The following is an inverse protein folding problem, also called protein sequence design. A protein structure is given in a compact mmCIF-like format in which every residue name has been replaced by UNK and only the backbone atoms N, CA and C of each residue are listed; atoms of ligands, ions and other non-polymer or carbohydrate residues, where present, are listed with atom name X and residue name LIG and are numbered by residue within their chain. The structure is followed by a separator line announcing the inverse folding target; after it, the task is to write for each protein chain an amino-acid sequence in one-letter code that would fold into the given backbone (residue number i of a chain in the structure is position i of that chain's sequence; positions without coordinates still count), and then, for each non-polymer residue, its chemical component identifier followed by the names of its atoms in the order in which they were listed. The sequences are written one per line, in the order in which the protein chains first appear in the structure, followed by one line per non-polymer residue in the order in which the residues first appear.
data_IF_219322140136
#
_entry.id   IF_219322140136
#
_cell.length_a   1.000
_cell.length_b   1.000
_cell.length_c   1.000
_cell.angle_alpha   90.00
_cell.angle_beta   90.00
_cell.angle_gamma   90.00
#
_symmetry.space_group_name_H-M   'P 1'
#
loop_
_entity.id
_entity.type
_entity.pdbx_description
1 polymer ?
#
# COMPACT_ATOMS: atom_id res chain seq x y z
N UNK A 1 -28.90 18.97 -1.94
CA UNK A 1 -28.12 20.20 -2.36
C UNK A 1 -29.45 21.04 -1.82
N UNK A 2 -29.23 21.00 -0.66
CA UNK A 2 -30.68 22.00 -0.41
C UNK A 2 -30.39 23.41 0.57
N UNK A 3 -29.06 23.58 0.24
CA UNK A 3 -28.87 25.17 0.84
C UNK A 3 -29.17 25.45 1.95
N UNK A 4 -28.94 24.79 3.01
CA UNK A 4 -29.06 24.99 4.16
C UNK A 4 -27.52 25.31 5.12
N UNK A 5 -26.50 25.23 4.87
CA UNK A 5 -25.36 25.60 4.80
C UNK A 5 -24.65 24.78 5.81
N UNK A 6 -25.29 23.29 5.98
CA UNK A 6 -24.19 22.37 6.12
C UNK A 6 -23.27 21.82 4.90
N UNK A 7 -22.24 20.87 4.84
CA UNK A 7 -21.45 20.48 3.59
C UNK A 7 -21.88 19.94 2.91
N UNK A 8 -23.17 20.16 2.21
CA UNK A 8 -23.32 19.77 0.96
C UNK A 8 -22.73 18.85 0.40
N UNK A 9 -21.40 18.43 0.39
CA UNK A 9 -20.70 17.72 -0.23
C UNK A 9 -19.47 17.23 0.64
N UNK A 10 -18.95 16.30 0.72
CA UNK A 10 -18.01 15.56 1.13
C UNK A 10 -16.54 15.53 0.16
N UNK A 11 -16.28 16.82 0.89
CA UNK A 11 -14.83 17.34 0.56
C UNK A 11 -13.78 16.97 1.23
N UNK A 12 -13.32 15.47 0.95
CA UNK A 12 -11.85 15.24 1.10
C UNK A 12 -10.92 15.95 0.36
N UNK A 13 -10.18 16.16 0.99
CA UNK A 13 -8.57 16.62 0.44
C UNK A 13 -7.43 15.24 0.97
N UNK A 14 -7.92 14.28 0.78
CA UNK A 14 -7.21 13.12 1.18
C UNK A 14 -6.85 11.84 0.01
N UNK A 15 -5.30 11.79 0.05
CA UNK A 15 -5.30 10.72 -1.23
C UNK A 15 -5.21 9.32 -0.57
N UNK A 16 -5.97 8.69 -0.53
CA UNK A 16 -6.14 7.33 0.21
C UNK A 16 -5.90 6.27 -1.02
N UNK A 17 -5.51 6.92 -2.19
CA UNK A 17 -4.74 6.80 -3.34
C UNK A 17 -2.87 6.04 -3.28
N UNK A 18 -2.46 5.65 -4.45
CA UNK A 18 -1.30 6.40 -5.21
C UNK A 18 -1.79 6.76 -6.01
N UNK A 19 -1.18 7.65 -7.29
CA UNK A 19 -1.12 8.11 -8.34
C UNK A 19 0.25 8.55 -9.02
N UNK A 20 -0.23 7.77 -10.30
CA UNK A 20 1.17 7.97 -11.31
C UNK A 20 1.60 8.95 -12.23
N UNK A 21 1.98 9.94 -11.78
CA UNK A 21 1.78 11.33 -13.15
C UNK A 21 3.11 11.16 -14.36
N UNK A 22 2.63 11.33 -15.07
CA UNK A 22 3.02 11.71 -16.47
C UNK A 22 4.15 12.77 -16.98
N UNK A 23 4.91 13.34 -16.53
CA UNK A 23 5.44 14.66 -17.52
C UNK A 23 5.50 15.15 -19.46
N UNK A 24 4.56 15.54 -19.53
CA UNK A 24 4.20 15.44 -21.33
C UNK A 24 5.43 16.51 -21.68
N UNK A 25 5.81 16.16 -23.14
CA UNK A 25 6.82 17.32 -23.91
C UNK A 25 7.46 18.57 -23.32
N UNK A 26 5.70 19.33 -23.00
CA UNK A 26 6.33 21.12 -22.77
C UNK A 26 6.33 20.77 -20.99
N UNK A 27 6.76 19.54 -20.44
CA UNK A 27 6.96 19.59 -18.52
C UNK A 27 5.68 19.95 -18.15
N UNK A 28 4.43 19.62 -18.73
CA UNK A 28 3.25 19.75 -17.90
C UNK A 28 3.18 18.44 -17.30
N UNK A 29 2.48 18.18 -16.15
CA UNK A 29 1.89 17.23 -15.07
C UNK A 29 0.43 16.59 -15.32
N UNK A 30 0.47 15.72 -15.94
CA UNK A 30 -0.83 14.75 -16.67
C UNK A 30 -1.48 13.57 -15.56
N UNK A 31 -1.66 13.09 -14.73
CA UNK A 31 -2.55 12.64 -14.68
C UNK A 31 -2.62 10.61 -15.42
N UNK A 32 -1.45 9.93 -15.00
CA UNK A 32 -1.54 8.52 -15.77
C UNK A 32 -2.42 7.74 -15.36
N UNK A 33 -2.44 7.54 -14.11
CA UNK A 33 -3.33 5.99 -13.56
C UNK A 33 -3.67 7.13 -11.79
N UNK A 34 -4.72 7.18 -11.23
CA UNK A 34 -5.08 6.86 -10.29
C UNK A 34 -5.90 5.79 -9.07
N UNK A 35 -5.30 5.39 -8.04
CA UNK A 35 -5.70 3.56 -7.82
C UNK A 35 -7.13 4.03 -7.29
N UNK A 36 -7.63 5.28 -6.74
CA UNK A 36 -8.80 5.63 -6.32
C UNK A 36 -9.15 5.12 -4.68
N UNK A 37 -9.85 3.76 -4.93
CA UNK A 37 -10.37 3.70 -3.76
C UNK A 37 -9.79 1.93 -3.44
N UNK A 38 -9.09 1.16 -4.10
CA UNK A 38 -8.24 -0.08 -4.57
C UNK A 38 -7.90 -0.35 -3.10
N UNK A 39 -6.96 1.07 -1.79
CA UNK A 39 -7.27 -0.06 -0.61
C UNK A 39 -7.99 -0.04 -0.16
N UNK A 40 -9.33 0.25 0.25
CA UNK A 40 -10.76 0.20 0.54
C UNK A 40 -10.86 -1.16 0.21
N UNK A 41 -10.82 -1.15 -1.28
CA UNK A 41 -11.53 -2.73 -1.80
C UNK A 41 -10.71 -3.97 -1.34
N UNK A 42 -9.37 -3.89 -1.48
CA UNK A 42 -8.52 -4.99 -0.84
C UNK A 42 -8.76 -5.22 0.09
N UNK A 43 -8.46 -4.42 0.70
CA UNK A 43 -8.33 -4.78 2.25
C UNK A 43 -9.87 -5.28 3.30
N UNK A 44 -11.05 -4.54 1.74
CA UNK A 44 -12.53 -5.61 2.85
C UNK A 44 -12.15 -6.84 2.28
N UNK A 45 -11.72 -7.37 1.60
CA UNK A 45 -12.10 -8.45 0.38
C UNK A 45 -11.07 -9.23 0.83
N UNK A 46 -9.57 -8.94 1.46
CA UNK A 46 -8.24 -10.21 1.86
C UNK A 46 -8.36 -10.16 2.79
N UNK A 47 -8.76 -8.67 3.70
CA UNK A 47 -8.40 -8.70 5.08
C UNK A 47 -9.60 -8.09 6.09
N UNK A 48 -10.82 -8.43 6.11
CA UNK A 48 -12.05 -8.20 6.33
C UNK A 48 -11.82 -7.04 8.03
N UNK A 49 -11.18 -7.57 8.90
CA UNK A 49 -10.84 -7.65 10.25
C UNK A 49 -10.46 -6.44 10.01
N UNK A 50 -9.28 -5.53 9.06
CA UNK A 50 -8.48 -4.98 9.24
C UNK A 50 -8.88 -3.77 8.07
N UNK A 51 -10.49 -3.79 7.30
CA UNK A 51 -10.89 -2.84 7.09
C UNK A 51 -10.86 -1.62 7.54
N UNK A 52 -10.45 -0.60 6.88
CA UNK A 52 -9.97 0.76 7.59
C UNK A 52 -10.28 0.45 9.74
N UNK A 53 -9.54 -0.06 9.75
CA UNK A 53 -9.19 -0.46 11.26
C UNK A 53 -8.13 0.62 11.87
N UNK A 54 -7.71 0.82 13.01
CA UNK A 54 -6.73 1.85 13.41
C UNK A 54 -5.16 1.08 13.71
N UNK A 55 -4.07 1.24 13.85
CA UNK A 55 -3.45 0.94 13.75
C UNK A 55 -2.89 0.25 15.00
N UNK A 56 -3.52 -0.70 16.00
CA UNK A 56 -3.34 -1.21 16.57
C UNK A 56 -3.66 -2.57 16.75
N UNK A 57 -3.32 -3.64 17.66
CA UNK A 57 -3.77 -5.15 17.99
C UNK A 57 -4.99 -5.29 18.18
N UNK A 58 -5.65 -3.75 18.77
CA UNK A 58 -7.39 -3.85 19.66
C UNK A 58 -8.15 -3.40 18.60
N UNK A 59 -7.79 -3.30 17.45
CA UNK A 59 -8.80 -2.37 16.41
C UNK A 59 -9.21 -3.42 15.67
N UNK A 60 -10.75 -2.18 15.78
CA UNK A 60 -11.80 -3.25 15.29
C UNK A 60 -12.03 -2.77 14.04
N UNK A 61 -12.69 -3.02 12.75
CA UNK A 61 -12.95 -2.84 11.64
C UNK A 61 -13.81 -1.58 11.18
N UNK A 62 -13.76 -0.94 10.70
CA UNK A 62 -14.40 0.18 10.01
C UNK A 62 -14.58 1.09 11.34
N UNK A 63 -13.32 1.52 11.89
CA UNK A 63 -13.42 2.75 13.34
C UNK A 63 -12.78 3.95 12.38
N UNK A 64 -11.96 3.87 10.68
CA UNK A 64 -11.37 5.10 10.61
C UNK A 64 -12.52 5.20 8.79
N UNK A 65 -13.59 4.91 8.50
CA UNK A 65 -13.94 5.22 7.46
C UNK A 65 -14.58 6.28 7.18
N UNK A 66 -14.82 6.86 8.33
CA UNK A 66 -15.43 8.75 8.86
C UNK A 66 -14.06 9.72 9.14
N UNK A 67 -12.98 8.49 8.94
CA UNK A 67 -11.39 9.50 9.13
C UNK A 67 -10.89 9.29 7.91
N UNK A 68 -9.59 8.86 8.13
CA UNK A 68 -8.40 9.13 6.54
C UNK A 68 -8.69 7.25 6.49
N UNK A 69 -9.45 6.41 6.33
CA UNK A 69 -9.08 5.21 6.02
C UNK A 69 -8.13 4.21 6.06
N UNK A 70 -7.86 3.92 5.11
CA UNK A 70 -6.07 3.12 5.27
C UNK A 70 -4.62 3.49 5.66
N UNK A 71 -4.96 5.54 5.42
CA UNK A 71 -3.68 5.85 4.93
C UNK A 71 -2.84 5.33 4.54
N UNK A 72 -2.05 6.01 3.35
CA UNK A 72 -1.13 4.92 2.26
C UNK A 72 -0.13 6.38 2.92
N UNK A 73 1.07 6.09 3.49
CA UNK A 73 2.26 6.85 4.05
C UNK A 73 3.44 6.71 3.56
N UNK A 74 4.14 5.80 3.02
CA UNK A 74 4.92 5.60 2.11
C UNK A 74 5.38 4.66 1.13
N UNK A 75 5.90 5.22 0.05
CA UNK A 75 6.47 4.50 -1.23
C UNK A 75 7.45 4.11 -1.34
N UNK A 76 7.63 2.79 -1.83
CA UNK A 76 9.03 2.58 -2.18
C UNK A 76 8.95 2.13 -3.57
N UNK A 77 9.27 2.34 -4.93
CA UNK A 77 9.71 1.95 -6.13
C UNK A 77 10.70 0.99 -6.50
N UNK A 78 10.99 0.14 -6.78
CA UNK A 78 12.02 -0.38 -7.36
C UNK A 78 11.93 -1.51 -8.43
N UNK A 79 12.98 -2.16 -9.37
CA UNK A 79 13.57 -3.24 -9.59
C UNK A 79 13.13 -4.56 -9.26
N UNK A 80 12.33 -5.57 -9.41
CA UNK A 80 12.33 -6.71 -8.98
C UNK A 80 12.52 -7.50 -10.62
N UNK A 81 13.42 -8.36 -10.96
CA UNK A 81 13.77 -9.23 -11.88
C UNK A 81 13.67 -8.21 -13.47
N UNK A 82 12.43 -8.41 -14.00
CA UNK A 82 12.40 -7.68 -15.59
C UNK A 82 10.84 -6.81 -14.96
N UNK A 83 9.97 -6.59 -13.32
CA UNK A 83 9.45 -5.56 -13.50
C UNK A 83 9.33 -4.65 -12.54
N UNK A 84 8.79 -3.49 -12.76
CA UNK A 84 9.04 -2.45 -11.80
C UNK A 84 8.19 -2.60 -10.81
N UNK A 85 7.92 -2.70 -9.89
CA UNK A 85 7.29 -2.92 -8.66
C UNK A 85 7.19 -1.46 -7.57
N UNK A 86 5.92 -1.25 -7.24
CA UNK A 86 5.61 -0.19 -6.64
C UNK A 86 5.05 -1.10 -5.24
N UNK A 87 5.48 -0.52 -4.04
CA UNK A 87 5.62 -1.63 -2.63
C UNK A 87 4.55 0.10 -1.66
N UNK A 88 3.44 0.18 -1.51
CA UNK A 88 2.63 1.13 -0.92
C UNK A 88 2.33 0.86 1.12
N UNK A 89 2.84 1.36 1.50
CA UNK A 89 2.76 1.24 3.19
C UNK A 89 1.50 2.20 3.89
N UNK A 90 0.85 1.19 4.40
CA UNK A 90 -0.59 2.00 5.02
C UNK A 90 -0.44 1.95 6.48
N UNK A 91 -0.62 2.88 6.83
CA UNK A 91 0.09 3.42 8.44
C UNK A 91 -1.03 2.75 9.38
N UNK A 92 -2.30 3.00 9.14
CA UNK A 92 -3.46 2.45 9.52
C UNK A 92 -3.97 1.23 9.80
N UNK A 93 -4.68 0.59 8.35
CA UNK A 93 -4.75 -0.68 8.06
C UNK A 93 -3.57 -1.64 8.53
N UNK A 94 -2.29 -1.28 7.96
CA UNK A 94 -0.99 -1.58 8.21
C UNK A 94 -0.39 -2.78 7.37
N UNK A 95 -0.01 -3.05 7.18
CA UNK A 95 0.91 -3.60 5.79
C UNK A 95 1.05 -2.86 4.49
N UNK A 96 1.48 -3.73 3.66
CA UNK A 96 1.70 -3.35 2.49
C UNK A 96 0.89 -3.05 1.20
N UNK A 97 0.72 -2.44 -0.09
CA UNK A 97 0.04 -3.02 -0.86
C UNK A 97 0.94 -3.04 -2.04
N UNK A 98 1.22 -3.96 -3.07
CA UNK A 98 2.34 -4.08 -3.91
C UNK A 98 1.62 -4.43 -5.03
N UNK A 99 2.26 -3.35 -6.08
CA UNK A 99 1.69 -3.28 -7.64
C UNK A 99 2.93 -3.50 -8.76
N UNK A 100 2.20 -3.88 -9.85
CA UNK A 100 3.74 -3.98 -11.35
C UNK A 100 3.24 -2.44 -11.99
N UNK A 101 3.85 -1.54 -11.70
CA UNK A 101 4.12 -0.47 -12.34
C UNK A 101 4.91 -0.37 -13.79
N UNK A 102 5.19 -1.95 -14.40
CA UNK A 102 5.87 -2.06 -15.78
C UNK A 102 5.29 -1.78 -16.70
N UNK A 103 3.96 -1.11 -16.84
CA UNK A 103 2.77 -0.20 -17.94
C UNK A 103 2.67 0.95 -16.53
N UNK A 104 2.97 2.01 -16.82
CA UNK A 104 2.64 2.86 -15.53
C UNK A 104 1.19 3.79 -15.44
N UNK A 105 0.85 4.03 -17.02
CA UNK A 105 -0.90 3.76 -16.91
C UNK A 105 -1.65 2.38 -16.75
N UNK A 106 -1.25 1.76 -16.61
CA UNK A 106 -2.23 0.45 -16.12
C UNK A 106 -1.25 -0.41 -15.26
N UNK A 107 -1.15 0.01 -13.74
CA UNK A 107 -0.57 -1.02 -12.92
C UNK A 107 -1.09 -2.02 -12.68
N UNK A 108 -0.78 -3.11 -12.15
CA UNK A 108 -1.72 -3.83 -11.84
C UNK A 108 -1.00 -4.39 -10.81
N UNK A 109 -2.49 -4.64 -9.50
CA UNK A 109 -2.44 -4.79 -8.09
C UNK A 109 -1.90 -6.65 -8.03
N UNK A 110 -1.13 -6.79 -7.58
CA UNK A 110 -0.20 -8.03 -7.35
C UNK A 110 -0.50 -8.74 -5.75
N UNK A 111 -0.67 -8.48 -4.74
CA UNK A 111 -0.78 -8.61 -3.62
C UNK A 111 -0.48 -7.39 -2.19
N UNK A 112 -1.35 -7.98 -1.45
CA UNK A 112 -1.26 -7.20 -0.03
C UNK A 112 -0.73 -8.19 0.89
N UNK A 113 0.24 -7.35 1.32
CA UNK A 113 1.13 -7.85 2.32
C UNK A 113 0.09 -7.39 3.70
N UNK A 114 -0.34 -8.19 4.75
CA UNK A 114 -1.08 -7.85 5.85
C UNK A 114 -0.22 -7.62 7.01
N UNK A 115 -0.07 -6.45 7.97
CA UNK A 115 0.58 -6.89 9.65
C UNK A 115 0.95 -8.12 9.72
N UNK A 116 2.47 -8.20 9.83
CA UNK A 116 3.22 -10.05 10.35
C UNK A 116 2.02 -9.54 11.76
N UNK A 117 1.70 -10.68 12.45
CA UNK A 117 1.32 -10.97 13.62
C UNK A 117 1.90 -12.42 14.11
N UNK A 118 3.06 -12.03 14.92
CA UNK A 118 3.50 -13.52 15.19
C UNK A 118 3.91 -13.37 17.03
N UNK A 119 3.77 -14.41 17.76
CA UNK A 119 4.31 -14.44 19.29
C UNK A 119 3.54 -13.44 19.89
N UNK A 120 2.47 -12.79 20.01
CA UNK A 120 1.60 -12.19 20.25
C UNK A 120 2.14 -10.44 20.01
N UNK A 121 2.67 -10.44 19.05
CA UNK A 121 3.54 -9.06 18.48
C UNK A 121 3.29 -9.01 17.27
N UNK A 122 2.27 -7.73 16.89
CA UNK A 122 1.83 -7.53 15.71
C UNK A 122 2.40 -6.07 15.23
N UNK A 123 2.66 -6.16 13.81
CA UNK A 123 3.49 -5.14 13.33
C UNK A 123 2.24 -3.68 12.88
N UNK A 124 2.66 -2.66 13.62
CA UNK A 124 1.59 -1.36 13.75
C UNK A 124 2.22 -0.20 12.76
N UNK A 125 1.82 0.78 12.35
CA UNK A 125 2.29 1.84 11.86
C UNK A 125 3.76 1.91 10.73
N UNK A 126 3.45 1.52 9.54
CA UNK A 126 4.42 1.12 8.73
C UNK A 126 4.39 2.52 8.02
N UNK A 127 5.65 3.08 8.32
CA UNK A 127 6.01 4.50 8.26
C UNK A 127 7.38 4.39 6.92
N UNK A 128 8.14 3.45 7.15
CA UNK A 128 9.00 3.78 6.12
C UNK A 128 9.30 2.25 5.45
N UNK A 129 9.99 2.27 3.85
CA UNK A 129 10.03 1.17 3.47
C UNK A 129 11.13 1.49 2.60
N UNK A 130 11.99 0.28 3.00
CA UNK A 130 13.33 0.06 2.09
C UNK A 130 13.42 -1.33 1.28
N UNK A 131 13.15 -1.11 -0.19
CA UNK A 131 14.08 -2.23 -0.68
C UNK A 131 15.49 -2.57 -1.20
N UNK A 132 15.99 -3.52 -0.91
CA UNK A 132 16.86 -4.34 -1.27
C UNK A 132 17.39 -4.95 -2.25
N UNK A 133 17.95 -4.26 -3.17
CA UNK A 133 17.93 -5.11 -4.47
C UNK A 133 19.03 -6.65 -4.29
N UNK A 134 18.26 -7.38 -4.88
CA UNK A 134 19.28 -9.06 -4.54
C UNK A 134 20.96 -9.02 -4.66
N UNK A 135 21.22 -7.53 -5.75
CA UNK A 135 22.92 -7.98 -5.39
C UNK A 135 23.38 -7.40 -4.48
N UNK A 136 22.37 -6.80 -3.94
CA UNK A 136 23.39 -5.91 -2.14
C UNK A 136 22.32 -6.96 -0.94
N UNK A 137 21.58 -7.95 -1.40
CA UNK A 137 20.73 -8.65 -0.26
C UNK A 137 21.83 -9.84 -0.24
N UNK A 138 22.18 -9.95 1.16
CA UNK A 138 23.02 -11.38 2.22
C UNK A 138 22.07 -12.59 1.42
N UNK A 139 20.99 -13.11 0.96
CA UNK A 139 20.21 -14.10 0.60
C UNK A 139 20.29 -13.93 -0.96
N UNK A 140 20.86 -13.13 -1.69
CA UNK A 140 20.84 -13.03 -3.08
C UNK A 140 19.33 -12.83 -4.14
N UNK A 141 18.18 -12.47 -2.82
CA UNK A 141 16.88 -12.22 -3.26
C UNK A 141 16.93 -10.97 -2.83
N UNK A 142 15.79 -10.10 -3.64
CA UNK A 142 15.46 -9.04 -2.94
C UNK A 142 15.04 -8.58 -2.00
N UNK A 143 14.96 -7.80 -0.87
CA UNK A 143 14.54 -7.98 0.23
C UNK A 143 13.21 -6.29 0.60
N UNK A 144 11.80 -6.48 0.68
CA UNK A 144 11.25 -5.34 1.26
C UNK A 144 11.80 -5.31 2.72
N UNK A 145 11.85 -4.37 3.53
CA UNK A 145 12.23 -3.90 4.98
C UNK A 145 10.91 -2.76 5.28
N UNK A 146 10.19 -2.90 6.23
CA UNK A 146 9.16 -2.54 6.80
C UNK A 146 9.73 -2.12 8.29
N UNK A 147 9.33 -0.77 8.54
CA UNK A 147 9.68 -0.22 9.70
C UNK A 147 8.49 0.45 10.60
N UNK A 148 8.02 -0.05 11.22
CA UNK A 148 6.66 -0.06 12.00
C UNK A 148 6.75 0.96 13.04
N UNK A 149 6.28 2.02 12.94
CA UNK A 149 6.93 2.76 13.97
C UNK A 149 5.99 3.05 15.08
N UNK A 150 5.07 2.59 15.21
CA UNK A 150 3.92 2.38 16.52
C UNK A 150 4.10 1.13 17.00
N UNK A 151 4.39 -0.26 16.87
CA UNK A 151 5.05 -1.53 17.05
C UNK A 151 6.21 -1.26 17.81
N UNK A 152 7.37 -0.39 16.98
CA UNK A 152 8.85 -0.56 17.48
C UNK A 152 9.11 -1.73 16.34
N UNK A 153 9.07 -2.78 15.62
CA UNK A 153 9.24 -3.52 14.75
C UNK A 153 9.65 -2.76 13.82
N UNK A 154 10.85 -4.07 13.10
CA UNK A 154 11.03 -4.10 11.47
C UNK A 154 10.76 -5.46 11.21
N UNK A 155 10.24 -5.47 10.10
CA UNK A 155 10.01 -6.95 9.75
C UNK A 155 10.41 -7.04 8.08
N UNK A 156 11.50 -7.81 7.35
CA UNK A 156 11.62 -8.35 6.25
C UNK A 156 11.01 -9.19 5.44
N UNK A 157 10.51 -8.90 4.40
CA UNK A 157 9.91 -10.06 3.28
C UNK A 157 11.02 -10.05 2.62
N UNK A 158 11.16 -11.27 1.99
CA UNK A 158 12.18 -11.97 0.84
C UNK A 158 11.44 -12.43 -0.19
N UNK A 159 11.54 -11.92 -1.46
CA UNK A 159 11.01 -11.81 -2.60
C UNK A 159 11.27 -13.44 -3.30
N UNK A 160 10.44 -14.35 -2.77
CA UNK A 160 10.47 -15.48 -4.61
C UNK A 160 9.81 -14.96 -5.15
N UNK A 161 9.90 -14.56 -6.50
CA UNK A 161 9.32 -14.44 -7.13
C UNK A 161 9.24 -15.19 -8.68
N UNK A 162 8.27 -16.13 -9.01
CA UNK A 162 8.01 -16.70 -10.31
C UNK A 162 6.35 -16.08 -10.63
N UNK A 163 7.03 -14.97 -11.63
CA UNK A 163 5.70 -14.18 -12.22
C UNK A 163 4.53 -15.19 -12.91
N UNK A 164 4.93 -16.40 -13.32
CA UNK A 164 3.77 -17.01 -13.61
C UNK A 164 2.62 -18.12 -12.68
N UNK A 165 2.97 -17.67 -11.46
CA UNK A 165 2.48 -18.50 -10.55
C UNK A 165 0.99 -17.52 -10.09
N UNK A 166 1.28 -16.16 -9.56
CA UNK A 166 0.58 -14.81 -9.36
C UNK A 166 -0.39 -14.46 -9.89
N UNK A 167 -0.30 -14.73 -11.41
CA UNK A 167 -1.63 -14.53 -11.82
C UNK A 167 -2.65 -15.74 -12.18
N UNK A 168 -1.98 -16.70 -11.91
CA UNK A 168 -3.11 -18.25 -12.08
C UNK A 168 -3.79 -18.18 -10.58
N UNK A 169 -3.50 -17.84 -9.65
CA UNK A 169 -4.35 -18.10 -7.95
C UNK A 169 -5.51 -17.10 -8.30
N UNK A 170 -6.43 -17.40 -8.84
CA UNK A 170 -7.59 -16.92 -8.83
C UNK A 170 -8.73 -18.50 -7.96
#
# INVERSE_FOLDING_TARGET
MDNDGDLDALHCFGARSFSVWQINAKGVPQLAYDSGVDFEQITAHEAADRFNADSSPDSLPDQRSSKRGPEPESIVIGQVGKHRLAMVGLERTGGVMIYDLSLPTYPKFLKYLPPLHEDGLMDCGPEGLVLIPAKSSPTGKPLLIICNEKSGTTTAYEFEWEFDRVAASR
#
